data_IF_131371778835
#
_entry.id   IF_131371778835
#
_cell.length_a   1.000
_cell.length_b   1.000
_cell.length_c   1.000
_cell.angle_alpha   90.00
_cell.angle_beta   90.00
_cell.angle_gamma   90.00
#
_symmetry.space_group_name_H-M   'P 1'
#
loop_
_entity.id
_entity.type
_entity.pdbx_description
1 polymer ?
#
# COMPACT_ATOMS: atom_id res chain seq x y z
N UNK A 1 6.38 38.25 23.54
CA UNK A 1 6.56 36.77 23.71
C UNK A 1 6.65 36.47 22.86
N UNK A 2 8.08 36.05 22.31
CA UNK A 2 8.21 35.99 20.77
C UNK A 2 8.07 33.96 21.03
N UNK A 3 7.11 33.68 19.87
CA UNK A 3 7.24 32.50 19.23
C UNK A 3 8.05 31.94 18.10
N UNK A 4 8.94 31.70 18.88
CA UNK A 4 9.71 30.82 17.61
C UNK A 4 9.54 29.61 16.98
N UNK A 5 9.09 29.63 15.76
CA UNK A 5 8.78 28.40 14.58
C UNK A 5 9.89 27.84 14.95
N UNK A 6 9.75 25.95 15.46
CA UNK A 6 10.49 24.91 15.69
C UNK A 6 10.45 24.74 14.00
N UNK A 7 12.12 24.84 13.44
CA UNK A 7 12.46 24.09 12.75
C UNK A 7 12.63 22.35 12.59
N UNK A 8 11.24 22.03 11.93
CA UNK A 8 11.38 20.65 11.49
C UNK A 8 11.10 20.90 9.72
N UNK A 9 12.06 21.47 9.07
CA UNK A 9 12.73 21.17 8.07
C UNK A 9 13.49 19.86 7.94
N UNK A 10 13.09 18.59 7.98
CA UNK A 10 13.45 17.38 7.97
C UNK A 10 13.82 17.20 6.46
N UNK A 11 14.68 18.12 5.29
CA UNK A 11 14.92 17.58 4.22
C UNK A 11 16.00 16.43 4.54
N UNK A 12 15.04 15.44 4.03
CA UNK A 12 15.70 14.02 3.80
C UNK A 12 16.80 14.21 2.60
N UNK A 13 17.76 14.02 3.13
CA UNK A 13 18.48 14.28 2.15
C UNK A 13 18.65 12.61 1.24
N UNK A 14 18.65 12.80 0.28
CA UNK A 14 18.30 12.36 -0.88
C UNK A 14 19.61 10.76 -0.46
N UNK A 15 19.47 9.52 0.01
CA UNK A 15 20.22 8.67 -0.17
C UNK A 15 21.00 8.26 -0.93
N UNK A 16 22.22 8.78 -0.89
CA UNK A 16 22.89 8.25 -2.28
C UNK A 16 22.51 6.87 -3.50
N UNK A 17 22.35 6.71 -4.34
CA UNK A 17 22.04 5.97 -4.84
C UNK A 17 23.06 4.77 -5.06
N UNK A 18 24.10 4.56 -4.38
CA UNK A 18 25.04 3.71 -4.66
C UNK A 18 24.47 1.96 -4.14
N UNK A 19 23.50 1.27 -3.85
CA UNK A 19 23.03 0.63 -3.28
C UNK A 19 21.51 0.13 -4.37
N UNK A 20 21.28 0.84 -5.28
CA UNK A 20 19.96 0.10 -6.21
C UNK A 20 19.84 -1.25 -6.70
N UNK A 21 19.09 -2.05 -5.92
CA UNK A 21 18.62 -3.27 -6.32
C UNK A 21 17.43 -3.15 -6.88
N UNK A 22 17.16 -3.56 -8.17
CA UNK A 22 16.33 -3.07 -9.11
C UNK A 22 15.09 -4.37 -8.37
N UNK A 23 15.46 -5.31 -7.57
CA UNK A 23 14.49 -6.41 -7.37
C UNK A 23 13.65 -5.85 -6.14
N UNK A 24 14.39 -5.08 -5.21
CA UNK A 24 13.92 -4.28 -4.13
C UNK A 24 13.15 -3.47 -4.22
N UNK A 25 11.51 -3.87 -3.26
CA UNK A 25 10.14 -3.08 -2.95
C UNK A 25 11.19 -1.51 -2.71
N UNK A 26 10.62 -0.50 -3.53
CA UNK A 26 10.85 0.75 -3.45
C UNK A 26 9.45 1.56 -2.75
N UNK A 27 9.95 2.00 -1.87
CA UNK A 27 8.56 2.92 -1.28
C UNK A 27 8.86 4.45 -0.50
N UNK A 28 8.31 5.68 -0.45
CA UNK A 28 8.29 6.81 0.13
C UNK A 28 9.49 7.70 -0.43
N UNK A 29 10.42 7.67 -0.01
CA UNK A 29 11.59 8.60 -0.80
C UNK A 29 12.30 7.98 -1.67
N UNK A 30 12.45 6.80 -1.63
CA UNK A 30 13.29 5.87 -2.77
C UNK A 30 12.25 5.80 -3.88
N UNK A 31 11.48 5.56 -3.50
CA UNK A 31 10.22 5.88 -5.13
C UNK A 31 10.53 7.05 -5.82
N UNK A 32 10.20 8.06 -5.33
CA UNK A 32 9.81 9.85 -5.30
C UNK A 32 11.36 10.25 -5.29
N UNK A 33 12.51 10.01 -5.14
CA UNK A 33 13.43 10.04 -5.72
C UNK A 33 13.70 10.05 -7.48
N UNK A 34 13.13 8.79 -7.87
CA UNK A 34 13.47 8.63 -9.50
C UNK A 34 12.24 9.24 -10.09
N UNK A 35 11.41 10.08 -9.39
CA UNK A 35 10.41 11.15 -10.54
C UNK A 35 11.13 12.05 -11.03
N UNK A 36 11.01 12.17 -12.49
CA UNK A 36 11.70 13.19 -13.33
C UNK A 36 10.94 14.65 -12.46
N UNK A 37 9.48 14.55 -12.62
CA UNK A 37 8.99 16.03 -11.97
C UNK A 37 9.25 16.35 -10.39
N UNK A 38 10.30 17.03 -10.07
CA UNK A 38 10.20 17.43 -8.63
C UNK A 38 9.15 18.50 -8.46
N UNK A 39 8.13 18.34 -6.91
CA UNK A 39 7.60 19.08 -6.62
C UNK A 39 8.54 19.72 -5.33
N UNK A 40 8.03 21.31 -5.49
CA UNK A 40 8.48 21.60 -4.28
C UNK A 40 7.86 21.73 -3.44
N UNK A 41 8.09 21.46 -2.25
CA UNK A 41 7.70 21.06 -1.10
C UNK A 41 6.96 22.81 -0.77
N UNK A 42 5.59 22.74 -0.57
CA UNK A 42 5.14 24.21 -0.05
C UNK A 42 4.89 24.26 1.10
N UNK A 43 4.95 24.86 2.05
CA UNK A 43 3.91 24.99 3.21
C UNK A 43 3.02 23.68 3.69
N UNK A 44 3.64 23.53 4.97
CA UNK A 44 3.13 22.09 5.60
C UNK A 44 1.94 22.19 6.55
N UNK A 45 0.73 22.69 5.63
CA UNK A 45 -0.51 23.17 6.92
C UNK A 45 -0.81 22.31 7.77
N UNK A 46 -1.41 22.98 8.78
CA UNK A 46 -1.80 22.19 9.84
C UNK A 46 -3.11 21.34 9.09
N UNK A 47 -2.96 20.39 9.81
CA UNK A 47 -4.44 19.17 9.54
C UNK A 47 -5.11 20.22 10.58
N UNK A 48 -6.72 20.50 10.12
CA UNK A 48 -7.93 20.75 10.63
C UNK A 48 -8.25 19.42 12.32
N UNK A 49 -8.46 19.38 13.33
CA UNK A 49 -8.79 18.44 14.36
C UNK A 49 -10.07 17.46 13.69
N UNK A 50 -10.75 18.09 12.77
CA UNK A 50 -11.79 17.18 12.33
C UNK A 50 -11.41 15.68 11.25
N UNK A 51 -10.13 16.26 10.66
CA UNK A 51 -9.50 14.42 10.04
C UNK A 51 -8.46 14.13 10.60
N UNK A 52 -8.79 14.20 11.72
CA UNK A 52 -7.86 13.46 12.90
C UNK A 52 -8.87 12.01 12.98
N UNK A 53 -7.94 11.12 12.38
CA UNK A 53 -8.45 9.64 12.68
C UNK A 53 -8.26 9.01 14.28
N UNK A 54 -9.53 8.94 14.92
CA UNK A 54 -8.90 8.37 16.52
C UNK A 54 -8.45 6.63 15.74
N UNK A 55 -6.93 6.70 16.27
CA UNK A 55 -6.32 5.40 16.07
C UNK A 55 -7.21 4.57 17.24
N UNK A 56 -8.20 3.65 16.82
CA UNK A 56 -8.39 2.45 17.51
C UNK A 56 -7.96 1.68 17.88
N UNK A 57 -7.67 1.30 19.38
CA UNK A 57 -6.81 0.01 19.61
C UNK A 57 -7.23 -1.03 18.60
N UNK A 58 -6.42 -2.09 17.94
CA UNK A 58 -6.63 -2.96 16.99
C UNK A 58 -7.09 -4.35 18.01
N UNK A 59 -8.30 -4.62 17.32
CA UNK A 59 -8.80 -5.61 17.59
C UNK A 59 -8.87 -6.85 17.38
N UNK A 60 -9.13 -8.12 17.94
CA UNK A 60 -8.94 -9.61 18.15
C UNK A 60 -9.03 -9.77 16.09
N UNK A 61 -10.34 -9.29 15.64
CA UNK A 61 -10.73 -9.22 14.36
C UNK A 61 -9.39 -8.77 13.65
N UNK A 62 -9.21 -7.74 14.11
CA UNK A 62 -8.06 -7.03 13.03
C UNK A 62 -6.44 -8.08 13.06
N UNK A 63 -6.15 -8.73 13.69
CA UNK A 63 -5.19 -9.33 13.97
C UNK A 63 -5.57 -10.76 13.51
N UNK A 64 -6.76 -11.58 13.52
CA UNK A 64 -6.91 -12.69 13.08
C UNK A 64 -6.82 -12.42 11.03
N UNK A 65 -7.47 -11.41 10.65
CA UNK A 65 -7.30 -10.70 9.14
C UNK A 65 -5.91 -10.86 8.89
N UNK A 66 -5.03 -10.32 9.65
CA UNK A 66 -3.95 -9.74 9.24
C UNK A 66 -2.97 -11.60 8.51
N UNK A 67 -3.21 -12.37 10.06
CA UNK A 67 -2.89 -13.69 9.79
C UNK A 67 -3.08 -14.42 8.80
N UNK A 68 -4.48 -14.62 8.52
CA UNK A 68 -5.39 -15.03 7.56
C UNK A 68 -4.76 -14.74 6.03
N UNK A 69 -4.71 -13.03 5.81
CA UNK A 69 -4.12 -12.80 4.64
C UNK A 69 -2.37 -13.53 4.37
N UNK A 70 -1.63 -13.52 5.80
CA UNK A 70 -0.50 -14.10 5.23
C UNK A 70 -0.30 -15.27 5.39
N UNK A 71 -1.13 -16.47 5.65
CA UNK A 71 -1.30 -17.46 5.60
C UNK A 71 -1.67 -18.20 4.08
N UNK A 72 -1.88 -16.84 3.58
CA UNK A 72 -3.05 -17.32 2.34
C UNK A 72 -2.13 -16.76 1.28
N UNK A 73 -1.13 -15.77 1.42
CA UNK A 73 -0.06 -15.24 0.97
C UNK A 73 -0.46 -14.05 0.10
N UNK A 74 -1.66 -13.29 0.57
CA UNK A 74 -2.62 -12.19 0.04
C UNK A 74 -2.24 -10.63 0.28
N UNK A 75 -2.66 -10.11 -0.02
CA UNK A 75 -1.85 -8.52 -0.08
C UNK A 75 -3.25 -7.41 0.04
N UNK A 76 -3.03 -6.69 0.70
CA UNK A 76 -4.40 -5.28 1.01
C UNK A 76 -3.96 -4.35 0.60
N UNK A 77 -4.25 -3.36 -0.34
CA UNK A 77 -3.83 -2.12 -0.18
C UNK A 77 -3.84 -1.18 0.57
N UNK A 78 -4.48 -2.23 1.90
CA UNK A 78 -4.80 -0.86 3.44
C UNK A 78 -3.77 -1.36 3.97
N UNK A 79 -2.66 -2.23 4.28
CA UNK A 79 -1.51 -2.27 4.33
C UNK A 79 -0.54 -1.90 4.00
N UNK A 80 -0.20 -2.23 2.68
CA UNK A 80 0.30 -1.87 1.78
C UNK A 80 0.42 -0.09 1.12
N UNK A 81 -0.41 0.52 1.03
CA UNK A 81 -0.58 1.97 1.29
C UNK A 81 -0.55 2.57 2.88
N UNK A 82 -0.61 2.21 3.91
CA UNK A 82 -0.41 2.59 5.14
C UNK A 82 -1.48 3.55 5.69
N UNK A 83 -2.64 2.63 5.45
CA UNK A 83 -4.02 3.56 5.28
C UNK A 83 -4.41 3.44 6.86
N UNK A 84 -4.54 4.81 7.48
CA UNK A 84 -4.90 4.80 8.86
C UNK A 84 -5.69 4.40 9.27
N UNK A 85 -6.77 4.25 8.46
CA UNK A 85 -8.15 3.45 8.77
C UNK A 85 -8.56 2.00 8.64
N UNK A 86 -7.11 1.05 8.89
CA UNK A 86 -7.27 0.36 8.85
C UNK A 86 -8.00 -0.83 9.78
N UNK A 87 -7.69 -0.71 11.16
CA UNK A 87 -8.26 -1.10 12.30
C UNK A 87 -9.47 -1.02 12.25
N UNK A 88 -10.37 -0.15 12.05
CA UNK A 88 -11.64 0.24 11.93
C UNK A 88 -12.37 -0.72 10.48
N UNK A 89 -11.51 -0.63 9.55
CA UNK A 89 -12.21 -1.44 8.62
C UNK A 89 -12.29 -2.77 8.40
N UNK A 90 -11.26 -3.32 8.59
CA UNK A 90 -10.65 -4.81 9.68
C UNK A 90 -11.68 -5.24 10.63
N UNK A 91 -11.92 -4.25 11.37
CA UNK A 91 -12.46 -4.52 12.70
C UNK A 91 -14.01 -4.71 12.05
N UNK A 92 -14.20 -4.01 11.00
CA UNK A 92 -16.13 -3.81 10.84
C UNK A 92 -16.25 -5.01 9.24
N UNK A 93 -15.13 -5.83 9.17
CA UNK A 93 -15.44 -6.72 8.22
C UNK A 93 -15.27 -6.45 6.40
N UNK A 94 -14.11 -5.34 6.84
CA UNK A 94 -13.88 -4.88 5.25
C UNK A 94 -12.64 -4.82 4.49
N UNK A 95 -11.99 -5.24 3.53
CA UNK A 95 -11.02 -5.34 3.08
C UNK A 95 -10.95 -4.86 2.31
N UNK A 96 -9.60 -4.38 1.34
CA UNK A 96 -9.72 -3.97 -0.38
C UNK A 96 -8.46 -4.90 -0.11
N UNK A 97 -8.34 -5.65 -0.92
CA UNK A 97 -7.38 -6.87 -1.46
C UNK A 97 -6.75 -5.96 -2.84
N UNK A 98 -5.25 -6.58 -2.74
CA UNK A 98 -4.68 -6.21 -4.01
C UNK A 98 -3.98 -7.51 -4.83
N UNK A 99 -4.36 -7.38 -6.08
CA UNK A 99 -3.80 -8.66 -7.01
C UNK A 99 -2.47 -8.44 -7.57
N UNK A 100 -2.27 -9.64 -8.16
CA UNK A 100 -0.77 -9.39 -8.74
C UNK A 100 0.27 -9.13 -8.32
N UNK A 101 0.76 -9.37 -6.66
CA UNK A 101 1.81 -9.22 -5.74
C UNK A 101 1.45 -7.68 -5.26
N UNK A 102 2.68 -7.32 -4.54
CA UNK A 102 2.86 -5.83 -4.02
C UNK A 102 3.82 -5.13 -3.90
N UNK A 103 4.59 -5.37 -5.96
CA UNK A 103 5.09 -4.32 -6.75
C UNK A 103 4.46 -3.66 -7.88
N UNK A 104 4.70 -2.43 -7.39
CA UNK A 104 3.49 -1.80 -8.91
C UNK A 104 4.72 -1.53 -9.67
N UNK A 105 4.51 -2.12 -11.22
CA UNK A 105 5.60 -1.17 -12.48
C UNK A 105 5.56 0.28 -12.43
N UNK A 106 4.81 1.08 -11.72
CA UNK A 106 4.36 2.92 -12.41
C UNK A 106 4.99 2.98 -10.50
N UNK A 107 5.51 4.36 -10.62
CA UNK A 107 5.79 5.45 -9.25
C UNK A 107 5.19 6.84 -9.09
N UNK A 108 3.58 6.14 -9.13
CA UNK A 108 2.39 7.60 -9.08
C UNK A 108 3.23 7.88 -7.81
N UNK A 109 3.03 9.47 -7.91
CA UNK A 109 4.00 10.33 -6.67
C UNK A 109 2.66 10.11 -5.63
N UNK A 110 1.36 10.29 -5.42
CA UNK A 110 0.51 9.93 -4.95
C UNK A 110 0.42 8.31 -4.18
N UNK A 111 0.82 7.78 -4.90
CA UNK A 111 0.44 6.12 -4.01
C UNK A 111 1.56 5.69 -3.43
N UNK A 112 1.22 4.87 -2.50
CA UNK A 112 1.89 4.62 -1.10
C UNK A 112 2.66 2.94 -1.77
N UNK A 113 2.05 2.43 -2.65
CA UNK A 113 2.25 0.91 -2.57
C UNK A 113 3.76 0.75 -3.67
N UNK A 114 4.12 -0.29 -2.83
CA UNK A 114 5.81 -0.34 -3.34
C UNK A 114 5.99 -0.50 -4.86
N UNK A 115 7.28 0.19 -5.21
CA UNK A 115 7.61 0.01 -6.95
C UNK A 115 8.54 -0.80 -6.99
N UNK A 116 8.78 -2.10 -7.79
CA UNK A 116 9.75 -2.80 -7.79
C UNK A 116 9.54 -3.28 -9.59
N UNK A 117 10.30 -4.57 -9.73
CA UNK A 117 9.94 -5.55 -10.68
C UNK A 117 8.93 -6.08 -9.53
N UNK A 118 7.99 -6.37 -10.57
CA UNK A 118 7.07 -7.63 -9.38
C UNK A 118 7.55 -8.91 -10.01
N UNK A 119 7.10 -10.04 -9.24
CA UNK A 119 7.17 -11.37 -9.02
C UNK A 119 6.13 -12.02 -9.96
N UNK A 120 6.34 -13.33 -10.85
CA UNK A 120 5.87 -13.97 -11.06
C UNK A 120 4.05 -13.74 -10.66
N UNK A 121 3.02 -13.93 -11.78
CA UNK A 121 1.69 -14.36 -11.30
C UNK A 121 1.63 -15.37 -10.07
N UNK A 122 0.82 -15.56 -8.86
CA UNK A 122 0.74 -16.68 -8.44
C UNK A 122 -0.30 -17.36 -9.07
N UNK A 123 -0.75 -18.39 -9.82
CA UNK A 123 -1.82 -19.18 -10.01
C UNK A 123 -2.56 -19.63 -9.17
N UNK A 124 -2.43 -20.02 -7.88
CA UNK A 124 -3.22 -19.77 -6.68
C UNK A 124 -3.96 -18.73 -6.48
N UNK A 125 -3.57 -17.83 -6.99
CA UNK A 125 -3.88 -16.39 -5.96
C UNK A 125 -5.77 -16.11 -6.31
N UNK A 126 -6.37 -16.56 -7.82
CA UNK A 126 -7.98 -16.51 -7.14
C UNK A 126 -8.14 -17.81 -6.47
N UNK A 127 -7.83 -18.16 -5.99
CA UNK A 127 -8.38 -20.21 -5.56
C UNK A 127 -8.47 -19.24 -3.61
N UNK A 128 -6.83 -18.71 -3.60
CA UNK A 128 -6.88 -18.06 -2.26
C UNK A 128 -7.45 -16.99 -1.68
N UNK A 129 -7.54 -16.04 -2.49
CA UNK A 129 -8.58 -14.83 -2.39
C UNK A 129 -10.28 -15.33 -2.25
N UNK A 130 -10.76 -16.46 -3.32
CA UNK A 130 -11.78 -16.84 -3.07
C UNK A 130 -12.01 -17.39 -1.77
N UNK A 131 -11.42 -18.60 -1.29
CA UNK A 131 -11.00 -19.11 0.59
C UNK A 131 -11.35 -17.88 1.35
N UNK A 132 -10.01 -17.25 1.16
CA UNK A 132 -9.73 -16.32 2.12
C UNK A 132 -11.19 -14.85 2.37
N UNK A 133 -11.67 -14.62 0.94
CA UNK A 133 -12.76 -13.92 1.42
C UNK A 133 -14.29 -14.95 2.28
N UNK A 134 -14.13 -15.88 2.21
CA UNK A 134 -15.28 -16.75 2.24
C UNK A 134 -14.97 -17.17 4.17
N UNK A 135 -13.60 -17.65 4.26
CA UNK A 135 -13.28 -17.79 5.44
C UNK A 135 -13.49 -16.61 6.47
N UNK A 136 -12.87 -15.64 6.32
CA UNK A 136 -13.40 -14.38 6.54
C UNK A 136 -14.51 -13.75 6.60
N UNK A 137 -15.39 -13.97 6.29
CA UNK A 137 -16.89 -14.08 6.39
C UNK A 137 -16.86 -12.00 6.12
N UNK A 138 -16.15 -12.08 5.13
CA UNK A 138 -16.47 -10.24 4.95
C UNK A 138 -17.41 -9.61 4.23
N UNK A 139 -18.01 -8.69 4.82
CA UNK A 139 -19.61 -7.84 4.44
C UNK A 139 -18.95 -7.00 3.41
N UNK A 140 -18.06 -6.74 2.87
CA UNK A 140 -17.51 -5.78 1.84
C UNK A 140 -16.24 -6.16 1.55
N UNK A 141 -16.00 -6.68 0.45
CA UNK A 141 -14.83 -6.95 -0.25
C UNK A 141 -14.77 -5.66 -1.63
N UNK A 142 -13.50 -4.98 -1.81
CA UNK A 142 -13.15 -4.46 -2.80
C UNK A 142 -11.96 -5.20 -3.35
N UNK A 143 -11.89 -5.25 -4.91
CA UNK A 143 -10.53 -5.92 -5.53
C UNK A 143 -10.09 -5.17 -6.40
N UNK A 144 -8.80 -4.53 -6.04
CA UNK A 144 -7.38 -4.13 -7.34
C UNK A 144 -6.30 -4.52 -7.36
N UNK A 145 -5.74 -3.96 -7.94
CA UNK A 145 -4.14 -4.34 -8.70
C UNK A 145 -3.05 -3.78 -8.62
N UNK A 146 -2.28 -3.75 -8.37
CA UNK A 146 -0.78 -3.13 -9.18
C UNK A 146 -0.52 -3.30 -10.47
N UNK A 147 -0.02 -2.39 -10.95
CA UNK A 147 0.06 -1.87 -12.31
C UNK A 147 1.24 -3.11 -13.07
N UNK A 148 1.02 -3.58 -14.30
CA UNK A 148 2.00 -4.81 -14.25
C UNK A 148 1.76 -4.67 -16.31
N UNK A 149 2.49 -3.26 -16.14
CA UNK A 149 3.07 -3.17 -17.92
C UNK A 149 4.05 -4.03 -18.19
N UNK A 150 4.90 -4.87 -17.23
CA UNK A 150 5.59 -6.24 -17.51
C UNK A 150 5.29 -7.51 -18.11
N UNK A 151 3.86 -7.44 -18.02
CA UNK A 151 2.69 -8.17 -18.57
C UNK A 151 2.70 -7.75 -19.79
N UNK A 152 2.28 -8.60 -21.24
CA UNK A 152 1.73 -8.21 -22.42
C UNK A 152 0.27 -7.99 -22.15
N UNK A 153 -0.59 -8.37 -21.80
CA UNK A 153 -1.88 -8.07 -21.33
C UNK A 153 -2.66 -7.02 -20.18
N UNK A 154 -1.14 -6.67 -19.57
CA UNK A 154 -1.61 -5.90 -18.27
C UNK A 154 -1.98 -6.63 -17.51
N UNK A 155 -2.03 -7.76 -17.05
CA UNK A 155 -2.42 -8.78 -16.50
C UNK A 155 -4.38 -8.73 -16.30
N UNK A 156 -4.64 -8.56 -17.46
CA UNK A 156 -6.28 -8.48 -18.18
C UNK A 156 -6.47 -9.74 -17.26
N UNK A 157 -5.82 -11.11 -18.11
CA UNK A 157 -6.32 -12.59 -17.98
C UNK A 157 -6.58 -12.74 -16.64
N UNK A 158 -5.39 -12.49 -15.55
CA UNK A 158 -5.32 -12.99 -14.25
C UNK A 158 -6.06 -11.80 -13.51
N UNK A 159 -6.73 -10.56 -13.84
CA UNK A 159 -7.71 -10.36 -13.29
C UNK A 159 -8.95 -10.62 -12.98
N UNK A 160 -9.34 -11.37 -14.64
CA UNK A 160 -10.53 -12.00 -14.66
C UNK A 160 -10.98 -12.92 -13.87
N UNK A 161 -9.46 -13.98 -13.46
CA UNK A 161 -9.79 -15.24 -13.26
C UNK A 161 -9.45 -14.95 -11.73
N UNK A 162 -9.51 -13.87 -10.82
CA UNK A 162 -9.54 -13.25 -9.74
C UNK A 162 -11.37 -13.04 -9.19
#
# INVERSE_FOLDING_TARGET
>A
MSNTPTERNVVREAQSVENYDPMAKQKAAAKLSRIPVKVEAGEVLKKPEWIRVKAGSPTTRFYEIKDVLRANKLVTVCEEASCPNIGECFGKGTATFMIMGDKCTRRCPFCDVGHGRPDPLDVNEPDNLAKTIAQLQLKYVVITSVDRDDLRDGGAGHFVEC
#
